data_IF_294258690276
#
_entry.id   IF_294258690276
#
_cell.length_a   1.000
_cell.length_b   1.000
_cell.length_c   1.000
_cell.angle_alpha   90.00
_cell.angle_beta   90.00
_cell.angle_gamma   90.00
#
_symmetry.space_group_name_H-M   'P 1'
#
loop_
_entity.id
_entity.type
_entity.pdbx_description
1 polymer ?
#
# COMPACT_ATOMS: atom_id res chain seq x y z
N UNK A 1 51.34 61.12 0.02
CA UNK A 1 50.04 61.75 1.17
C UNK A 1 49.06 60.52 0.89
N UNK A 2 48.65 59.44 1.84
CA UNK A 2 47.83 59.41 2.61
C UNK A 2 47.01 58.07 1.65
N UNK A 3 47.16 56.85 2.53
CA UNK A 3 46.69 56.13 3.62
C UNK A 3 45.40 55.73 3.05
N UNK A 4 44.96 54.81 2.93
CA UNK A 4 45.09 52.95 3.92
C UNK A 4 43.64 52.86 4.29
N UNK A 5 42.80 51.89 4.05
CA UNK A 5 42.43 51.35 4.72
C UNK A 5 41.55 49.94 3.94
N UNK A 6 42.67 48.74 4.13
CA UNK A 6 41.96 47.44 3.83
C UNK A 6 41.55 47.06 5.52
N UNK A 7 40.28 47.29 5.39
CA UNK A 7 39.15 46.41 6.74
C UNK A 7 37.90 46.22 7.00
N UNK A 8 37.78 44.62 6.30
CA UNK A 8 36.55 43.82 6.33
C UNK A 8 36.69 42.73 5.61
N UNK A 9 37.54 41.49 6.65
CA UNK A 9 36.67 40.05 6.56
C UNK A 9 35.64 40.29 6.83
N UNK A 10 35.04 39.49 5.78
CA UNK A 10 33.67 38.87 5.42
C UNK A 10 33.49 37.32 6.17
N UNK A 11 33.28 37.60 7.72
CA UNK A 11 33.41 36.44 8.17
C UNK A 11 31.27 35.37 7.16
N UNK A 12 32.05 34.67 6.73
CA UNK A 12 31.03 33.81 5.76
C UNK A 12 30.53 32.88 7.40
N UNK A 13 29.26 33.48 7.79
CA UNK A 13 29.25 32.50 8.59
C UNK A 13 27.99 31.38 7.65
N UNK A 14 28.69 30.28 7.71
CA UNK A 14 27.76 28.73 7.18
C UNK A 14 26.12 29.42 8.38
N UNK A 15 25.26 29.11 7.02
CA UNK A 15 23.71 28.64 7.58
C UNK A 15 24.11 27.32 8.24
N UNK A 16 24.28 27.08 9.71
CA UNK A 16 23.66 25.88 10.07
C UNK A 16 22.46 25.46 9.46
N UNK A 17 22.63 24.02 8.56
CA UNK A 17 21.44 23.41 8.15
C UNK A 17 20.67 22.87 9.78
N UNK A 18 19.12 23.81 9.98
CA UNK A 18 18.50 23.34 10.63
C UNK A 18 18.15 22.40 10.02
N UNK A 19 18.39 21.09 10.13
CA UNK A 19 17.81 19.71 10.00
C UNK A 19 16.31 20.13 10.77
N UNK A 20 14.80 20.68 10.16
CA UNK A 20 14.24 20.35 10.49
C UNK A 20 13.47 19.27 10.80
N UNK A 21 13.67 18.81 11.97
CA UNK A 21 12.56 17.34 12.05
C UNK A 21 11.63 17.60 11.73
N UNK A 22 10.73 16.99 10.74
CA UNK A 22 9.77 16.85 10.01
C UNK A 22 9.00 15.81 11.33
N UNK A 23 8.79 15.99 12.23
CA UNK A 23 8.29 15.41 13.16
C UNK A 23 6.67 14.93 12.28
N UNK A 24 6.89 13.39 12.14
CA UNK A 24 5.90 13.23 11.22
C UNK A 24 4.73 12.69 12.00
N UNK A 25 4.11 13.55 12.46
CA UNK A 25 2.80 13.98 13.22
C UNK A 25 1.73 12.90 12.54
N UNK A 26 1.88 12.00 11.53
CA UNK A 26 1.39 11.16 10.77
C UNK A 26 0.21 10.74 11.42
N UNK A 27 -1.32 11.05 11.41
CA UNK A 27 -2.64 9.77 12.02
C UNK A 27 -2.45 8.94 11.81
N UNK A 28 -1.68 8.07 12.51
CA UNK A 28 -1.32 7.07 12.29
C UNK A 28 -2.74 6.13 12.77
N UNK A 29 -3.51 6.65 13.42
CA UNK A 29 -5.03 6.27 13.33
C UNK A 29 -5.50 5.82 11.81
N UNK A 30 -5.20 6.51 10.75
CA UNK A 30 -5.68 6.17 9.54
C UNK A 30 -4.89 4.59 8.98
N UNK A 31 -3.85 4.12 9.51
CA UNK A 31 -3.12 3.50 9.13
C UNK A 31 -4.07 1.92 9.28
N UNK A 32 -3.94 1.02 8.17
CA UNK A 32 -4.62 -0.64 8.46
C UNK A 32 -3.55 -0.91 8.71
N UNK A 33 -3.46 -2.70 9.44
CA UNK A 33 -2.44 -3.13 10.19
C UNK A 33 -3.46 -4.44 10.54
N UNK A 34 -2.76 -5.47 10.54
CA UNK A 34 -3.57 -6.69 11.72
C UNK A 34 -4.14 -8.00 9.76
N UNK A 35 -4.16 -8.61 10.31
CA UNK A 35 -4.41 -9.97 9.31
C UNK A 35 -5.73 -10.54 9.73
N UNK A 36 -6.65 -11.14 8.86
CA UNK A 36 -8.09 -11.62 9.70
C UNK A 36 -8.72 -12.40 8.75
N UNK A 37 -9.13 -13.46 8.89
CA UNK A 37 -9.36 -15.15 8.16
C UNK A 37 -10.91 -14.51 8.25
N UNK A 38 -11.27 -14.89 7.00
CA UNK A 38 -12.81 -14.97 6.32
C UNK A 38 -13.18 -16.21 5.12
N UNK A 39 -14.32 -16.39 5.51
CA UNK A 39 -14.84 -17.10 4.47
C UNK A 39 -15.43 -16.69 2.92
N UNK A 40 -15.17 -16.93 1.81
CA UNK A 40 -16.07 -16.33 0.92
C UNK A 40 -17.29 -17.17 0.83
N UNK A 41 -18.09 -16.67 0.69
CA UNK A 41 -19.94 -17.14 0.32
C UNK A 41 -19.93 -17.65 -1.16
N UNK A 42 -20.99 -18.00 -1.35
CA UNK A 42 -21.17 -18.70 -2.79
C UNK A 42 -21.68 -18.15 -4.24
N UNK A 43 -21.85 -16.43 -3.26
CA UNK A 43 -21.70 -15.62 -4.57
C UNK A 43 -20.67 -14.76 -4.66
N UNK A 44 -19.46 -15.31 -4.29
CA UNK A 44 -18.18 -14.77 -4.55
C UNK A 44 -18.25 -13.33 -3.24
N UNK A 45 -19.01 -13.19 -2.20
CA UNK A 45 -18.47 -12.39 -1.29
C UNK A 45 -17.80 -12.42 0.15
N UNK A 46 -16.78 -11.65 0.27
CA UNK A 46 -16.44 -11.88 1.63
C UNK A 46 -16.23 -10.94 2.67
N UNK A 47 -16.29 -11.11 4.24
CA UNK A 47 -16.36 -9.63 5.11
C UNK A 47 -15.16 -8.99 5.03
N UNK A 48 -15.27 -7.82 5.08
CA UNK A 48 -14.09 -6.89 5.42
C UNK A 48 -14.51 -6.66 6.71
N UNK A 49 -13.31 -6.58 7.43
CA UNK A 49 -13.25 -6.13 9.14
C UNK A 49 -13.96 -5.29 9.42
N UNK A 50 -14.54 -4.31 10.50
CA UNK A 50 -15.15 -3.47 10.99
C UNK A 50 -14.13 -2.38 10.69
N UNK A 51 -13.16 -2.43 11.53
CA UNK A 51 -11.88 -1.78 11.54
C UNK A 51 -11.60 -1.06 10.81
N UNK A 52 -11.17 -2.09 9.28
CA UNK A 52 -11.21 -1.57 7.97
C UNK A 52 -12.16 -1.08 7.54
N UNK A 53 -13.11 -0.82 7.31
CA UNK A 53 -14.41 -0.61 6.60
C UNK A 53 -14.72 0.98 6.92
N UNK A 54 -14.02 1.18 8.65
CA UNK A 54 -13.98 2.53 8.82
C UNK A 54 -13.49 3.58 8.03
N UNK A 55 -12.13 2.93 7.96
CA UNK A 55 -10.90 3.53 7.12
C UNK A 55 -11.07 3.66 5.94
N UNK A 56 -11.64 2.41 5.01
CA UNK A 56 -12.00 1.90 3.80
C UNK A 56 -13.06 3.50 3.10
N UNK A 57 -14.32 3.45 3.54
CA UNK A 57 -15.32 4.40 3.38
C UNK A 57 -16.42 3.50 2.80
N UNK A 58 -17.10 4.05 2.50
CA UNK A 58 -18.47 3.35 1.97
C UNK A 58 -17.86 3.03 0.58
N UNK A 59 -17.72 3.91 -0.27
CA UNK A 59 -16.78 3.45 -1.48
C UNK A 59 -15.29 2.91 -1.27
N UNK A 60 -14.67 1.75 -2.11
CA UNK A 60 -12.95 1.97 -2.13
C UNK A 60 -13.31 0.66 -3.79
N UNK A 61 -11.98 0.87 -4.04
CA UNK A 61 -11.03 0.54 -5.17
C UNK A 61 -10.69 -0.69 -5.21
N UNK A 62 -10.99 -1.76 -5.69
CA UNK A 62 -10.60 -3.49 -5.54
C UNK A 62 -9.18 -3.50 -6.97
N UNK A 63 -8.29 -4.01 -6.88
CA UNK A 63 -7.63 -4.11 -8.45
C UNK A 63 -6.51 -5.28 -7.79
N UNK A 64 -6.17 -6.29 -9.07
CA UNK A 64 -4.86 -6.50 -8.94
C UNK A 64 -4.07 -6.41 -8.11
N UNK A 65 -2.99 -7.53 -6.92
CA UNK A 65 -2.48 -6.98 -6.32
C UNK A 65 -1.22 -7.56 -6.97
N UNK A 66 0.13 -7.40 -6.34
CA UNK A 66 1.33 -7.98 -6.23
C UNK A 66 1.19 -9.58 -6.12
N UNK A 67 1.43 -10.76 -6.50
CA UNK A 67 1.93 -12.10 -5.39
C UNK A 67 0.79 -12.71 -5.73
N UNK A 68 -0.08 -12.16 -6.52
CA UNK A 68 -1.68 -12.70 -6.78
C UNK A 68 -2.00 -12.57 -5.64
N UNK A 69 -2.63 -11.45 -4.50
CA UNK A 69 -3.15 -10.85 -3.74
C UNK A 69 -4.15 -9.86 -4.54
N UNK A 70 -5.04 -9.51 -4.00
CA UNK A 70 -5.67 -8.25 -4.05
C UNK A 70 -5.78 -7.10 -3.36
N UNK A 71 -5.47 -5.91 -3.75
CA UNK A 71 -5.40 -4.76 -3.86
C UNK A 71 -6.82 -3.89 -3.43
N UNK A 72 -7.18 -3.21 -2.01
CA UNK A 72 -8.28 -2.47 -1.52
C UNK A 72 -7.78 -1.18 -1.44
N UNK A 73 -8.02 0.14 -1.83
CA UNK A 73 -7.66 1.26 -1.94
C UNK A 73 -8.89 2.17 -1.31
N UNK A 74 -8.95 2.86 -0.23
CA UNK A 74 -10.26 3.76 0.03
C UNK A 74 -9.79 4.73 -1.36
N UNK A 75 -11.14 5.25 -1.83
CA UNK A 75 -11.77 5.91 -2.56
C UNK A 75 -10.10 7.40 -3.16
N UNK A 76 -9.82 7.96 -1.46
CA UNK A 76 -9.03 9.19 -1.52
C UNK A 76 -7.57 8.66 -1.73
N UNK A 77 -7.56 7.58 -1.36
CA UNK A 77 -5.78 7.08 -1.91
C UNK A 77 -5.46 6.47 -3.06
N UNK A 78 -6.84 6.18 -3.94
CA UNK A 78 -6.61 5.42 -5.24
C UNK A 78 -6.43 6.74 -6.14
N UNK A 79 -6.48 7.80 -6.11
CA UNK A 79 -6.58 8.97 -7.21
C UNK A 79 -4.65 9.19 -7.30
N UNK A 80 -4.52 8.41 -6.07
CA UNK A 80 -2.76 9.12 -6.05
C UNK A 80 -1.68 7.94 -6.88
N UNK A 81 -2.58 6.50 -6.28
CA UNK A 81 -2.00 5.31 -7.21
C UNK A 81 -2.29 5.40 -8.39
N UNK A 82 -3.52 5.77 -8.70
CA UNK A 82 -3.49 6.07 -10.75
C UNK A 82 -2.69 7.37 -10.74
N UNK A 83 -2.15 8.66 -10.67
CA UNK A 83 -1.29 9.53 -10.66
C UNK A 83 -0.02 8.21 -11.25
N UNK A 84 0.15 7.95 -9.47
CA UNK A 84 1.35 7.12 -9.91
C UNK A 84 2.02 6.07 -11.44
N UNK A 85 0.44 5.45 -11.64
CA UNK A 85 0.59 4.46 -12.92
C UNK A 85 0.75 4.98 -13.87
N UNK A 86 0.24 6.63 -14.50
CA UNK A 86 0.36 7.12 -15.39
C UNK A 86 1.38 6.51 -16.19
N UNK A 87 1.55 6.41 -17.27
CA UNK A 87 2.67 6.29 -18.07
C UNK A 87 3.44 7.67 -18.47
N UNK A 88 4.78 7.98 -18.16
CA UNK A 88 5.58 9.16 -19.04
C UNK A 88 5.05 9.75 -20.69
N UNK A 89 4.72 8.80 -21.49
CA UNK A 89 4.26 8.88 -22.60
C UNK A 89 3.80 8.00 -23.69
N UNK A 90 3.19 8.08 -24.50
CA UNK A 90 2.05 7.53 -25.35
C UNK A 90 2.75 6.37 -25.80
N UNK A 91 4.16 6.39 -25.51
CA UNK A 91 4.99 4.93 -26.12
C UNK A 91 6.19 4.80 -25.60
N UNK A 92 5.60 4.85 -23.46
CA UNK A 92 6.13 4.15 -22.37
C UNK A 92 5.19 2.91 -22.36
N UNK A 93 6.11 1.99 -22.96
CA UNK A 93 5.44 0.40 -22.72
C UNK A 93 5.54 0.01 -21.46
N UNK A 94 6.69 0.50 -20.40
CA UNK A 94 6.60 -0.18 -19.41
C UNK A 94 5.43 0.67 -18.33
N UNK A 95 5.31 1.57 -18.79
CA UNK A 95 4.05 2.29 -17.97
C UNK A 95 2.91 1.49 -18.21
N UNK A 96 2.49 1.75 -19.23
CA UNK A 96 1.23 0.72 -20.16
C UNK A 96 0.89 0.01 -19.75
N UNK A 97 1.88 -1.23 -19.42
CA UNK A 97 1.85 -2.31 -19.30
C UNK A 97 1.02 -2.29 -17.21
N UNK A 98 2.04 -1.18 -16.72
CA UNK A 98 1.73 -1.55 -15.05
C UNK A 98 0.05 -0.91 -15.39
N UNK A 99 -0.18 0.34 -16.09
CA UNK A 99 -1.82 0.86 -16.44
C UNK A 99 -2.62 -0.41 -16.69
N UNK A 100 -2.55 -0.77 -17.51
CA UNK A 100 -3.51 -1.95 -17.66
C UNK A 100 -3.72 -3.12 -16.86
N UNK A 101 -2.24 -3.54 -15.92
CA UNK A 101 -2.40 -4.22 -15.16
C UNK A 101 -3.05 -4.07 -13.76
N UNK A 102 -2.79 -3.08 -13.40
CA UNK A 102 -3.17 -1.92 -12.06
C UNK A 102 -5.07 -1.49 -12.59
N UNK A 103 -5.16 -0.46 -13.62
CA UNK A 103 -6.21 0.19 -13.64
C UNK A 103 -7.17 -0.61 -14.47
N UNK A 104 -7.16 -1.22 -15.72
CA UNK A 104 -7.65 -2.00 -15.94
C UNK A 104 -8.63 -3.24 -15.63
N UNK A 105 -7.94 -3.58 -14.15
CA UNK A 105 -8.83 -4.63 -13.11
C UNK A 105 -9.61 -3.75 -12.38
N UNK A 106 -9.27 -2.73 -11.97
CA UNK A 106 -9.66 -1.57 -11.19
C UNK A 106 -11.24 -1.72 -11.11
N UNK A 107 -11.86 -1.93 -9.67
CA UNK A 107 -13.40 -2.12 -9.96
C UNK A 107 -13.81 -1.21 -8.63
N UNK A 108 -14.95 -0.41 -8.67
CA UNK A 108 -15.23 -0.16 -7.90
C UNK A 108 -16.52 -0.46 -7.11
N UNK A 109 -16.26 -1.00 -5.36
CA UNK A 109 -16.88 -1.77 -4.45
C UNK A 109 -17.19 -0.98 -3.40
N UNK A 110 -18.38 -1.36 -2.64
CA UNK A 110 -19.05 -1.20 -1.62
C UNK A 110 -19.51 -2.20 -1.08
N UNK A 111 -19.20 -2.20 0.43
CA UNK A 111 -20.08 -3.27 1.51
C UNK A 111 -21.89 -3.09 1.51
N UNK A 112 -22.15 -4.44 1.89
CA UNK A 112 -23.17 -4.84 1.68
C UNK A 112 -23.80 -4.09 3.56
N UNK A 113 -25.09 -4.14 3.87
CA UNK A 113 -25.40 -3.66 5.06
C UNK A 113 -24.73 -4.47 6.53
N UNK A 114 -24.09 -5.87 5.57
CA UNK A 114 -23.52 -6.90 6.65
C UNK A 114 -22.58 -6.95 6.81
N UNK A 115 -21.67 -6.16 6.03
CA UNK A 115 -20.08 -5.67 5.65
C UNK A 115 -19.27 -6.57 5.13
N UNK A 116 -20.23 -7.16 4.04
CA UNK A 116 -19.98 -8.14 2.88
C UNK A 116 -19.58 -7.17 1.41
N UNK A 117 -18.58 -7.90 0.88
CA UNK A 117 -18.25 -6.97 -0.36
C UNK A 117 -18.21 -8.15 -1.60
N UNK A 118 -18.70 -8.21 -2.47
CA UNK A 118 -18.86 -8.91 -4.29
C UNK A 118 -16.60 -8.77 -4.64
N UNK A 119 -16.39 -9.81 -4.40
CA UNK A 119 -15.32 -9.66 -5.40
C UNK A 119 -15.68 -10.11 -6.72
N UNK A 120 -15.16 -9.19 -7.70
CA UNK A 120 -15.48 -9.33 -9.32
C UNK A 120 -14.67 -11.12 -9.77
N UNK A 121 -15.13 -11.57 -10.62
CA UNK A 121 -14.86 -12.84 -10.99
C UNK A 121 -13.27 -12.96 -11.09
N UNK A 122 -13.21 -11.55 -11.89
CA UNK A 122 -11.42 -11.57 -12.58
C UNK A 122 -10.15 -11.71 -12.18
N UNK A 123 -11.37 -10.93 -10.67
CA UNK A 123 -10.13 -10.63 -9.20
C UNK A 123 -10.25 -12.36 -8.13
N UNK A 124 -11.02 -12.66 -8.37
CA UNK A 124 -11.06 -13.78 -8.00
C UNK A 124 -10.22 -14.84 -8.47
N UNK A 125 -10.30 -15.08 -10.11
CA UNK A 125 -9.82 -15.77 -11.10
C UNK A 125 -7.81 -15.52 -11.05
N UNK A 126 -7.45 -14.07 -10.34
CA UNK A 126 -6.81 -13.65 -10.18
C UNK A 126 -5.87 -13.99 -8.98
N UNK A 127 -6.51 -14.52 -8.16
CA UNK A 127 -6.38 -14.43 -6.54
C UNK A 127 -6.32 -15.71 -6.18
N UNK A 128 -6.72 -16.61 -7.26
CA UNK A 128 -7.02 -17.88 -6.94
C UNK A 128 -8.21 -18.24 -5.64
N UNK A 129 -9.20 -17.27 -5.43
CA UNK A 129 -10.38 -17.54 -4.59
C UNK A 129 -11.29 -17.86 -4.89
N UNK A 130 -11.87 -19.24 -4.60
CA UNK A 130 -13.03 -20.03 -4.98
C UNK A 130 -14.07 -19.56 -4.16
N UNK A 131 -15.56 -19.52 -4.21
CA UNK A 131 -16.55 -19.73 -3.63
C UNK A 131 -16.00 -21.00 -2.08
N UNK A 132 -16.95 -21.14 -0.82
CA UNK A 132 -16.44 -21.52 0.55
C UNK A 132 -15.32 -21.79 0.40
N UNK A 133 -14.26 -21.37 0.04
CA UNK A 133 -12.66 -21.27 0.65
C UNK A 133 -12.93 -19.98 1.55
N UNK A 134 -11.51 -19.60 2.25
CA UNK A 134 -11.19 -18.74 3.10
C UNK A 134 -9.85 -17.91 2.78
N UNK A 135 -9.60 -16.86 2.88
CA UNK A 135 -9.26 -15.68 2.40
C UNK A 135 -8.94 -14.72 3.70
N UNK A 136 -7.74 -14.72 3.38
CA UNK A 136 -6.84 -13.28 4.52
C UNK A 136 -7.05 -12.12 4.13
N UNK A 137 -7.91 -11.21 5.28
CA UNK A 137 -7.95 -9.99 4.85
C UNK A 137 -6.92 -9.17 5.60
N UNK A 138 -6.10 -8.61 4.81
CA UNK A 138 -4.76 -8.02 5.66
C UNK A 138 -4.32 -6.54 5.68
N UNK A 139 -4.18 -5.62 6.38
CA UNK A 139 -4.24 -4.59 6.33
C UNK A 139 -2.54 -4.22 6.29
N UNK A 140 -2.42 -3.29 5.42
CA UNK A 140 -0.69 -2.74 5.16
C UNK A 140 -0.92 -1.27 5.38
N UNK A 141 -0.24 -0.53 5.87
CA UNK A 141 -0.47 1.05 6.30
C UNK A 141 -1.59 1.62 5.12
N UNK A 142 -1.76 1.92 4.28
CA UNK A 142 -2.47 2.65 3.15
C UNK A 142 -3.39 2.02 2.30
N UNK A 143 -3.81 0.47 2.30
CA UNK A 143 -4.32 -0.64 2.05
C UNK A 143 -4.38 -1.29 2.81
N UNK A 144 -5.56 -2.27 2.13
CA UNK A 144 -5.85 -3.66 2.56
C UNK A 144 -5.69 -5.04 1.17
N UNK A 145 -4.98 -6.03 2.01
CA UNK A 145 -5.24 -6.88 0.76
C UNK A 145 -5.75 -8.04 0.88
N UNK A 146 -6.57 -8.70 0.02
CA UNK A 146 -7.00 -9.91 -0.23
C UNK A 146 -5.81 -11.19 -0.68
N UNK A 147 -6.17 -11.80 0.28
CA UNK A 147 -4.92 -13.37 -0.33
C UNK A 147 -6.16 -14.90 -0.09
N UNK A 148 -6.29 -15.47 -1.25
CA UNK A 148 -6.01 -16.83 -0.78
C UNK A 148 -5.09 -17.12 0.31
N UNK A 149 -6.11 -18.65 0.90
CA UNK A 149 -5.80 -18.87 2.32
C UNK A 149 -4.38 -19.51 1.74
N UNK A 150 -3.85 -20.47 0.67
CA UNK A 150 -2.79 -20.87 0.05
C UNK A 150 -1.64 -19.95 -0.42
N UNK A 151 -2.02 -19.27 -0.99
CA UNK A 151 -1.01 -18.15 -1.66
C UNK A 151 -0.76 -17.39 -0.24
N UNK A 152 -1.57 -17.21 0.76
CA UNK A 152 -0.78 -16.16 1.97
C UNK A 152 -0.07 -17.31 2.74
N UNK A 153 0.09 -18.84 3.00
CA UNK A 153 0.23 -19.63 3.96
C UNK A 153 1.85 -19.79 2.59
N UNK A 154 2.06 -20.11 1.53
CA UNK A 154 3.08 -20.00 0.62
C UNK A 154 3.79 -18.74 0.74
N UNK A 155 3.08 -17.69 0.74
CA UNK A 155 3.87 -16.19 1.07
C UNK A 155 4.70 -16.12 2.60
N UNK A 156 3.80 -16.56 3.36
CA UNK A 156 4.41 -16.81 4.92
C UNK A 156 5.56 -17.72 4.72
N UNK A 157 5.57 -18.93 4.20
CA UNK A 157 6.62 -19.63 4.60
C UNK A 157 7.58 -19.55 3.61
N UNK A 158 7.40 -18.68 2.77
CA UNK A 158 8.75 -18.14 1.61
C UNK A 158 9.65 -16.79 2.91
N UNK A 159 9.06 -16.50 3.52
CA UNK A 159 9.70 -15.29 4.26
C UNK A 159 10.45 -16.31 5.83
N UNK A 160 11.69 -16.58 5.69
CA UNK A 160 12.58 -16.93 6.95
C UNK A 160 13.07 -15.73 6.95
N UNK A 161 13.25 -16.07 8.91
CA UNK A 161 13.86 -15.06 9.59
C UNK A 161 15.44 -14.41 8.88
N UNK A 162 16.03 -15.46 8.65
CA UNK A 162 17.08 -14.95 7.58
C UNK A 162 16.60 -13.82 6.35
N UNK A 163 15.90 -14.15 5.61
CA UNK A 163 15.21 -13.10 4.52
C UNK A 163 14.95 -11.87 5.33
N UNK A 164 13.87 -12.23 6.28
CA UNK A 164 13.56 -10.76 6.91
C UNK A 164 14.66 -10.09 7.74
N UNK A 165 15.55 -10.69 8.36
CA UNK A 165 16.50 -10.16 8.80
C UNK A 165 17.41 -9.23 7.85
N UNK A 166 17.66 -9.68 6.94
CA UNK A 166 18.29 -8.95 5.32
C UNK A 166 17.46 -8.07 4.45
N UNK A 167 16.37 -8.17 4.36
CA UNK A 167 15.21 -6.92 4.18
C UNK A 167 15.45 -6.07 5.56
N UNK A 168 15.63 -6.12 6.48
CA UNK A 168 14.89 -5.51 7.44
C UNK A 168 16.50 -4.49 7.60
N UNK A 169 17.82 -4.57 7.28
CA UNK A 169 19.22 -4.26 7.29
C UNK A 169 19.10 -3.66 6.32
N UNK A 170 18.61 -3.68 5.10
CA UNK A 170 18.77 -2.90 3.69
C UNK A 170 17.67 -2.01 3.68
N UNK A 171 16.25 -1.84 4.88
CA UNK A 171 15.97 -1.30 4.93
C UNK A 171 15.96 0.02 6.32
N UNK A 172 17.06 -0.20 6.60
CA UNK A 172 17.43 0.89 8.22
C UNK A 172 16.76 0.33 8.90
N UNK A 173 16.27 -0.80 9.18
CA UNK A 173 15.38 -0.65 10.49
C UNK A 173 15.91 -0.66 11.67
N UNK A 174 15.46 -0.35 12.78
CA UNK A 174 15.71 -0.70 14.41
C UNK A 174 16.68 -2.18 14.60
N UNK A 175 17.53 -2.49 14.77
CA UNK A 175 17.53 -3.74 15.81
C UNK A 175 17.23 -3.58 16.80
N UNK A 176 15.97 -4.70 17.21
CA UNK A 176 15.75 -5.03 18.54
C UNK A 176 16.28 -6.27 19.06
N UNK A 177 17.41 -6.46 19.60
CA UNK A 177 18.25 -7.32 20.40
C UNK A 177 17.73 -7.67 21.34
#
# INVERSE_FOLDING_TARGET
MRSAEWGRVLSLRTPHSELRTQTLSGDYSSLFSGAYEHSVDDKGRTVIPARFRQKLGEKFVMTRGLHGCLWVFPERTWSGVQQKLMPKSLLDDRGIKLERYFLGAASECAPDRQGRVAIPPMLMAHAGIKSGESVWVVGLTDKVEIWSRARWDEFNESLTDEIIAGLGREAEMPQYG
#
